data_IF_690782494153
#
_entry.id   IF_690782494153
#
_cell.length_a   1.000
_cell.length_b   1.000
_cell.length_c   1.000
_cell.angle_alpha   90.00
_cell.angle_beta   90.00
_cell.angle_gamma   90.00
#
_symmetry.space_group_name_H-M   'P 1'
#
loop_
_entity.id
_entity.type
_entity.pdbx_description
1 polymer ?
#
# COMPACT_ATOMS: atom_id res chain seq x y z
N UNK A 1 5.43 46.71 22.93
CA UNK A 1 4.32 45.87 23.42
C UNK A 1 5.02 44.77 23.27
N UNK A 2 4.48 44.11 24.33
CA UNK A 2 5.36 42.93 24.59
C UNK A 2 4.08 42.01 23.90
N UNK A 3 4.60 41.06 23.03
CA UNK A 3 3.87 40.40 22.17
C UNK A 3 4.36 38.83 22.85
N UNK A 4 2.87 37.98 23.07
CA UNK A 4 2.37 37.15 23.95
C UNK A 4 2.71 35.95 23.32
N UNK A 5 3.83 35.18 23.47
CA UNK A 5 3.97 34.15 22.36
C UNK A 5 3.04 32.84 22.12
N UNK A 6 2.19 32.71 21.31
CA UNK A 6 1.39 31.73 21.53
C UNK A 6 2.38 30.69 20.61
N UNK A 7 2.38 28.98 22.01
CA UNK A 7 2.36 27.86 21.38
C UNK A 7 1.70 27.17 21.26
N UNK A 8 1.65 26.22 20.30
CA UNK A 8 1.05 25.08 19.88
C UNK A 8 1.31 23.86 20.38
N UNK A 9 1.02 23.17 21.26
CA UNK A 9 1.17 22.03 22.35
C UNK A 9 0.05 20.99 21.76
N UNK A 10 0.59 19.71 20.71
CA UNK A 10 0.02 19.31 20.02
C UNK A 10 0.10 17.38 20.05
N UNK A 11 -0.82 17.18 21.17
CA UNK A 11 -0.47 15.59 21.57
C UNK A 11 -0.86 14.56 20.76
N UNK A 12 -0.15 14.50 19.32
CA UNK A 12 -0.53 13.54 18.07
C UNK A 12 0.38 12.08 18.60
N UNK A 13 -0.55 11.14 18.96
CA UNK A 13 0.41 9.24 18.91
C UNK A 13 0.53 9.78 16.98
N UNK A 14 2.27 10.14 16.57
CA UNK A 14 2.34 9.25 15.14
C UNK A 14 0.90 9.86 13.70
N UNK A 15 1.21 11.21 13.69
CA UNK A 15 1.06 12.21 11.98
C UNK A 15 1.93 13.28 12.01
N UNK A 16 2.18 13.31 10.51
CA UNK A 16 2.72 14.21 10.00
C UNK A 16 1.67 15.39 9.92
N UNK A 17 1.86 16.40 10.78
CA UNK A 17 0.95 17.91 10.53
C UNK A 17 1.70 18.94 9.72
N UNK A 18 0.66 18.91 8.41
CA UNK A 18 0.91 20.04 7.31
C UNK A 18 -0.07 21.15 7.49
N UNK A 19 -0.03 22.36 7.96
CA UNK A 19 -0.72 23.24 8.81
C UNK A 19 -0.62 24.37 6.97
N UNK A 20 -2.01 24.31 6.38
CA UNK A 20 -2.04 25.47 5.44
C UNK A 20 -2.81 26.90 5.70
N UNK A 21 -2.90 27.11 6.60
CA UNK A 21 -3.25 28.31 6.72
C UNK A 21 -4.29 28.40 8.51
N UNK A 22 -3.69 29.68 9.14
CA UNK A 22 -4.32 29.74 10.57
C UNK A 22 -5.01 30.99 9.99
N UNK A 23 -6.35 31.06 10.73
CA UNK A 23 -7.43 32.09 10.80
C UNK A 23 -7.47 32.20 12.40
N UNK A 24 -7.29 33.49 12.77
CA UNK A 24 -7.18 33.75 14.34
C UNK A 24 -8.59 35.15 14.37
N UNK A 25 -9.61 34.92 14.97
CA UNK A 25 -10.72 35.88 16.04
C UNK A 25 -10.47 35.72 16.93
N UNK A 26 -10.81 37.60 17.12
CA UNK A 26 -10.44 37.82 18.63
C UNK A 26 -11.31 38.52 19.25
N UNK A 27 -11.96 38.65 20.16
CA UNK A 27 -12.17 39.75 21.08
C UNK A 27 -11.94 40.48 21.98
N UNK A 28 -12.02 41.03 22.43
CA UNK A 28 -11.04 41.75 23.78
C UNK A 28 -11.53 41.01 25.46
N UNK A 29 -11.05 39.51 25.51
CA UNK A 29 -11.14 38.72 26.55
C UNK A 29 -9.80 38.05 26.77
N UNK A 30 -9.08 37.72 27.94
CA UNK A 30 -8.12 37.62 28.37
C UNK A 30 -7.77 35.84 28.10
N UNK A 31 -8.11 35.23 27.48
CA UNK A 31 -8.18 33.92 27.36
C UNK A 31 -9.13 33.82 25.42
N UNK A 32 -8.31 33.95 24.38
CA UNK A 32 -8.11 33.36 22.88
C UNK A 32 -8.10 31.81 23.22
N UNK A 33 -8.91 30.95 23.46
CA UNK A 33 -8.99 29.61 22.81
C UNK A 33 -9.01 29.09 21.47
N UNK A 34 -7.85 29.28 20.43
CA UNK A 34 -8.43 29.02 18.97
C UNK A 34 -8.58 27.95 18.63
N UNK A 35 -10.02 27.41 18.53
CA UNK A 35 -10.62 26.20 17.73
C UNK A 35 -10.20 26.19 16.68
N UNK A 36 -9.46 25.00 15.91
CA UNK A 36 -9.19 25.40 14.58
C UNK A 36 -10.53 23.63 14.22
N UNK A 37 -11.30 23.78 13.56
CA UNK A 37 -12.07 23.09 12.96
C UNK A 37 -11.90 23.00 11.60
N UNK A 38 -10.93 22.56 11.15
CA UNK A 38 -10.59 21.85 9.44
C UNK A 38 -11.10 20.70 9.69
N UNK A 39 -11.72 20.53 8.19
CA UNK A 39 -12.57 19.37 7.84
C UNK A 39 -12.27 18.08 7.82
N UNK A 40 -12.41 17.72 9.13
CA UNK A 40 -12.54 16.36 10.00
C UNK A 40 -13.62 14.89 9.18
N UNK A 41 -14.16 15.56 8.46
CA UNK A 41 -14.96 14.47 7.84
C UNK A 41 -14.42 14.19 6.40
N UNK A 42 -13.96 15.08 5.09
CA UNK A 42 -13.04 14.87 3.94
C UNK A 42 -12.11 14.07 4.67
N UNK A 43 -11.37 13.70 5.83
CA UNK A 43 -10.08 13.44 6.02
C UNK A 43 -10.79 11.72 6.16
N UNK A 44 -11.64 11.91 7.49
CA UNK A 44 -12.44 10.30 7.63
C UNK A 44 -12.99 9.64 6.46
N UNK A 45 -13.96 10.20 5.73
CA UNK A 45 -14.28 10.00 4.57
C UNK A 45 -13.00 9.14 3.37
N UNK A 46 -12.07 9.74 3.14
CA UNK A 46 -11.29 9.72 2.62
C UNK A 46 -10.20 8.42 3.10
N UNK A 47 -9.95 8.16 4.45
CA UNK A 47 -9.48 7.23 4.82
C UNK A 47 -10.30 5.81 5.00
N UNK A 48 -12.01 6.00 5.11
CA UNK A 48 -12.90 5.20 5.06
C UNK A 48 -13.11 4.56 3.43
N UNK A 49 -12.62 5.24 2.49
CA UNK A 49 -12.43 4.74 1.26
C UNK A 49 -11.19 4.47 0.76
N UNK A 50 -9.69 4.61 1.44
CA UNK A 50 -9.29 3.59 1.25
C UNK A 50 -9.09 2.38 2.22
N UNK A 51 -9.34 2.31 3.45
CA UNK A 51 -9.66 1.25 3.96
C UNK A 51 -10.85 -0.02 2.87
N UNK A 52 -11.69 0.65 2.85
CA UNK A 52 -12.84 -0.41 1.81
C UNK A 52 -12.03 -0.62 0.44
N UNK A 53 -11.06 -0.01 0.02
CA UNK A 53 -10.56 -0.21 -1.24
C UNK A 53 -9.51 -1.59 -0.91
N UNK A 54 -8.67 -1.16 0.24
CA UNK A 54 -7.31 -2.51 0.43
C UNK A 54 -7.96 -3.64 0.58
N UNK A 55 -9.34 -3.35 1.45
CA UNK A 55 -9.92 -5.06 1.72
C UNK A 55 -10.57 -5.41 0.62
N UNK A 56 -10.82 -4.73 -0.34
CA UNK A 56 -11.21 -5.27 -1.90
C UNK A 56 -10.19 -5.68 -2.48
N UNK A 57 -9.18 -5.01 -2.53
CA UNK A 57 -7.89 -6.02 -2.94
C UNK A 57 -7.47 -7.10 -2.48
N UNK A 58 -7.46 -7.11 -0.83
CA UNK A 58 -6.84 -8.51 0.15
C UNK A 58 -8.02 -9.21 -0.23
N UNK A 59 -9.05 -9.22 -0.69
CA UNK A 59 -10.29 -10.32 -0.90
C UNK A 59 -9.83 -10.75 -1.83
N UNK A 60 -9.81 -9.71 -3.28
CA UNK A 60 -9.52 -10.56 -4.94
C UNK A 60 -8.05 -11.33 -4.74
N UNK A 61 -6.85 -10.70 -3.94
CA UNK A 61 -5.99 -11.71 -3.87
C UNK A 61 -5.75 -12.68 -3.60
N UNK A 62 -6.38 -13.19 -2.19
CA UNK A 62 -6.67 -13.40 -1.32
C UNK A 62 -7.42 -15.21 -1.84
N UNK A 63 -8.79 -14.62 -2.70
CA UNK A 63 -9.60 -15.57 -3.74
C UNK A 63 -8.53 -16.04 -4.64
N UNK A 64 -7.77 -15.18 -5.64
CA UNK A 64 -7.15 -15.89 -6.73
C UNK A 64 -5.56 -16.04 -6.80
N UNK A 65 -5.32 -16.19 -5.30
CA UNK A 65 -3.93 -16.81 -5.20
C UNK A 65 -3.65 -16.93 -3.51
N UNK A 66 -4.61 -17.99 -3.68
CA UNK A 66 -4.36 -18.52 -1.85
C UNK A 66 -2.89 -19.27 -1.98
N UNK A 67 -2.04 -19.46 -2.52
CA UNK A 67 -0.87 -19.78 -2.58
C UNK A 67 -0.34 -18.53 -1.12
N UNK A 68 -0.63 -17.28 -1.31
CA UNK A 68 -0.45 -16.37 -0.27
C UNK A 68 -0.33 -17.12 1.32
N UNK A 69 -1.32 -17.78 1.64
CA UNK A 69 -1.75 -18.22 3.36
C UNK A 69 -0.59 -19.48 3.15
N UNK A 70 -0.45 -20.25 2.55
CA UNK A 70 1.16 -21.22 2.32
C UNK A 70 2.55 -20.48 2.36
N UNK A 71 2.95 -19.27 1.19
CA UNK A 71 3.57 -18.48 1.62
C UNK A 71 3.83 -17.94 2.98
N UNK A 72 2.91 -16.90 3.72
CA UNK A 72 2.97 -16.74 4.97
C UNK A 72 3.22 -17.88 6.08
N UNK A 73 2.89 -19.35 5.89
CA UNK A 73 2.72 -20.62 6.97
C UNK A 73 4.54 -20.56 6.71
N UNK A 74 4.92 -20.40 5.51
CA UNK A 74 6.32 -21.14 5.21
C UNK A 74 7.46 -20.15 5.84
N UNK A 75 7.12 -18.72 5.77
CA UNK A 75 8.20 -17.60 6.22
C UNK A 75 8.41 -18.04 7.80
N UNK A 76 7.10 -17.84 8.42
CA UNK A 76 6.47 -18.19 10.02
C UNK A 76 7.42 -19.22 10.19
N UNK A 77 7.18 -20.86 9.67
CA UNK A 77 8.43 -21.69 10.04
C UNK A 77 9.79 -21.68 9.74
N UNK A 78 10.15 -21.05 8.79
CA UNK A 78 11.94 -21.15 7.98
C UNK A 78 12.20 -20.04 9.07
N UNK A 79 11.45 -18.74 9.53
CA UNK A 79 12.30 -18.23 10.05
C UNK A 79 12.09 -18.01 12.07
N UNK A 80 11.55 -19.11 12.18
CA UNK A 80 11.13 -19.27 13.41
C UNK A 80 10.39 -18.15 14.38
N UNK A 81 8.99 -18.04 13.54
CA UNK A 81 8.31 -16.55 13.64
C UNK A 81 9.17 -15.08 14.16
N UNK A 82 10.58 -15.38 13.07
CA UNK A 82 11.25 -13.86 13.61
C UNK A 82 10.90 -12.84 12.31
N UNK A 83 9.84 -13.74 11.01
CA UNK A 83 9.71 -12.85 9.92
C UNK A 83 8.06 -13.23 9.66
N UNK A 84 7.19 -12.36 9.18
CA UNK A 84 6.32 -12.50 8.49
C UNK A 84 5.83 -12.02 7.20
N UNK A 85 4.89 -12.74 6.27
CA UNK A 85 4.26 -12.31 5.44
C UNK A 85 3.98 -10.73 5.32
N UNK A 86 4.06 -10.09 4.61
CA UNK A 86 3.62 -8.88 4.43
C UNK A 86 3.14 -7.90 2.84
N UNK A 87 1.78 -7.33 3.11
CA UNK A 87 1.69 -6.89 1.48
C UNK A 87 1.50 -5.33 1.43
N UNK A 88 1.77 -4.73 0.89
CA UNK A 88 2.03 -3.55 0.71
C UNK A 88 1.14 -3.09 -0.08
N UNK A 89 0.51 -2.42 -0.21
CA UNK A 89 -1.04 -2.15 -1.11
C UNK A 89 -0.36 -0.55 -1.83
N UNK A 90 0.22 -0.21 -3.20
CA UNK A 90 0.04 0.59 -4.08
C UNK A 90 -1.60 1.01 -4.39
N UNK A 91 -2.52 2.35 -3.70
CA UNK A 91 -3.44 2.64 -4.14
C UNK A 91 -4.06 3.79 -5.56
N UNK A 92 -2.58 4.10 -5.99
CA UNK A 92 -2.60 4.58 -7.27
C UNK A 92 -2.34 3.68 -8.09
N UNK A 93 -3.30 3.94 -9.26
CA UNK A 93 -3.50 3.08 -10.41
C UNK A 93 -2.68 3.28 -11.47
N UNK A 94 -2.35 2.28 -11.99
CA UNK A 94 -1.16 2.07 -13.30
C UNK A 94 -1.79 1.69 -14.14
N UNK A 95 -1.82 2.05 -15.59
CA UNK A 95 -1.50 1.24 -16.48
C UNK A 95 -0.97 0.25 -17.00
N UNK A 96 -1.22 -0.78 -16.97
CA UNK A 96 -0.29 -1.97 -17.33
C UNK A 96 -0.14 -2.39 -18.49
N UNK A 97 0.83 -3.07 -18.87
CA UNK A 97 1.05 -3.31 -20.14
C UNK A 97 2.21 -4.82 -20.03
N UNK A 98 1.77 -6.02 -21.12
CA UNK A 98 2.35 -7.26 -21.03
C UNK A 98 4.10 -7.19 -21.01
N UNK A 99 4.22 -6.02 -20.99
CA UNK A 99 5.97 -6.09 -20.67
C UNK A 99 6.29 -4.29 -20.79
N UNK A 100 7.57 -3.83 -20.60
CA UNK A 100 8.27 -2.65 -20.76
C UNK A 100 8.10 -1.70 -22.05
N UNK A 101 8.25 -3.00 -22.83
CA UNK A 101 8.05 -2.29 -24.25
C UNK A 101 7.11 -1.67 -25.16
N UNK A 102 5.67 -2.17 -23.83
CA UNK A 102 4.44 -1.74 -24.04
C UNK A 102 3.38 -2.81 -25.39
N UNK A 103 3.76 -4.00 -25.09
CA UNK A 103 3.47 -4.53 -26.46
C UNK A 103 1.86 -4.70 -26.72
N UNK A 104 1.48 -5.09 -25.50
CA UNK A 104 0.04 -4.91 -25.36
C UNK A 104 -0.56 -4.73 -23.97
N UNK A 105 -1.35 -3.63 -24.19
CA UNK A 105 -2.29 -2.81 -23.22
C UNK A 105 -3.26 -4.22 -22.50
N UNK A 106 -3.36 -4.03 -21.25
CA UNK A 106 -3.78 -5.15 -20.04
C UNK A 106 -4.57 -4.45 -19.43
N UNK A 107 -4.82 -3.23 -19.14
CA UNK A 107 -5.81 -2.57 -18.17
C UNK A 107 -5.38 -1.55 -16.96
N UNK A 108 -6.52 -1.36 -16.30
CA UNK A 108 -5.81 -0.23 -14.93
C UNK A 108 -5.69 -0.97 -13.84
N UNK A 109 -4.51 -0.97 -12.87
CA UNK A 109 -4.48 -2.16 -12.44
C UNK A 109 -3.97 -1.14 -10.33
N UNK A 110 -4.14 -1.74 -9.46
CA UNK A 110 -3.71 -1.89 -8.44
C UNK A 110 -2.49 -2.45 -7.91
N UNK A 111 -1.24 -1.98 -7.46
CA UNK A 111 -0.07 -2.73 -7.77
C UNK A 111 0.09 -3.25 -6.08
N UNK A 112 0.54 -4.94 -5.56
CA UNK A 112 0.49 -5.41 -4.40
C UNK A 112 2.16 -5.61 -4.40
N UNK A 113 2.80 -5.39 -3.08
CA UNK A 113 3.76 -5.73 -3.02
C UNK A 113 3.54 -7.10 -2.00
N UNK A 114 4.15 -8.42 -2.13
CA UNK A 114 4.37 -9.09 -1.26
C UNK A 114 5.65 -8.93 -0.74
N UNK A 115 6.16 -9.66 0.41
CA UNK A 115 7.63 -8.97 0.90
C UNK A 115 7.64 -10.07 2.23
N UNK A 116 8.45 -10.55 2.36
CA UNK A 116 8.79 -10.89 4.19
C UNK A 116 9.47 -9.91 4.73
N UNK A 117 8.83 -9.34 6.15
CA UNK A 117 9.52 -8.72 6.79
C UNK A 117 9.84 -8.97 7.91
N UNK A 118 11.48 -9.02 8.61
CA UNK A 118 12.13 -8.99 9.80
C UNK A 118 12.33 -7.61 10.53
N UNK A 119 12.57 -7.65 11.19
CA UNK A 119 12.80 -6.21 11.96
C UNK A 119 13.60 -5.10 11.67
N UNK A 120 14.96 -5.78 11.19
CA UNK A 120 15.57 -4.45 10.76
C UNK A 120 15.78 -4.78 9.38
N UNK A 121 15.00 -5.84 8.21
CA UNK A 121 15.11 -5.29 6.56
C UNK A 121 13.92 -5.89 6.47
N UNK A 122 13.68 -5.98 5.22
CA UNK A 122 12.35 -6.62 4.03
C UNK A 122 12.82 -7.17 2.67
N UNK A 123 12.49 -8.74 2.11
CA UNK A 123 13.19 -9.27 1.52
C UNK A 123 11.71 -9.44 0.51
N UNK A 124 11.61 -8.39 -0.57
CA UNK A 124 10.74 -9.02 -1.69
C UNK A 124 10.41 -10.03 -2.36
N UNK A 125 9.30 -10.85 -2.31
CA UNK A 125 8.84 -11.93 -2.68
C UNK A 125 8.18 -11.83 -4.12
N UNK A 126 7.29 -11.28 -4.26
CA UNK A 126 6.35 -11.23 -5.82
C UNK A 126 5.44 -9.70 -5.89
N UNK A 127 5.24 -9.37 -6.70
CA UNK A 127 4.88 -8.29 -7.35
C UNK A 127 3.38 -8.63 -7.67
N UNK A 128 2.21 -8.45 -7.66
CA UNK A 128 0.69 -9.22 -7.89
C UNK A 128 0.29 -7.48 -8.65
N UNK A 129 -0.80 -7.60 -9.53
CA UNK A 129 -1.38 -6.26 -10.36
C UNK A 129 -3.24 -6.65 -10.19
N UNK A 130 -3.95 -6.09 -9.35
CA UNK A 130 -5.33 -6.58 -8.75
C UNK A 130 -6.20 -5.04 -9.68
N UNK A 131 -7.18 -5.86 -10.69
CA UNK A 131 -7.67 -4.65 -11.50
C UNK A 131 -8.59 -3.70 -10.31
N UNK A 132 -9.14 -3.08 -11.31
CA UNK A 132 -9.38 -2.07 -10.57
C UNK A 132 -11.20 -2.05 -10.55
N UNK A 133 -11.72 -3.11 -11.19
CA UNK A 133 -12.74 -4.16 -11.20
C UNK A 133 -12.56 -4.97 -10.12
N UNK A 134 -11.93 -5.37 -9.79
CA UNK A 134 -11.37 -6.89 -8.66
C UNK A 134 -11.54 -7.37 -9.14
N UNK A 135 -11.95 -7.77 -10.36
CA UNK A 135 -12.10 -9.35 -10.72
C UNK A 135 -10.80 -10.26 -11.65
N UNK A 136 -10.02 -9.69 -11.40
CA UNK A 136 -8.93 -10.25 -12.06
C UNK A 136 -7.26 -9.62 -11.32
N UNK A 137 -6.65 -10.92 -11.22
CA UNK A 137 -5.25 -10.78 -11.01
C UNK A 137 -4.29 -10.96 -11.88
N UNK A 138 -3.11 -10.32 -11.61
CA UNK A 138 -1.77 -10.97 -12.55
C UNK A 138 -0.21 -10.27 -12.13
N UNK A 139 0.44 -11.31 -12.32
CA UNK A 139 1.44 -11.78 -11.45
C UNK A 139 2.90 -10.80 -12.67
N UNK A 140 3.89 -9.69 -12.16
CA UNK A 140 4.89 -9.34 -12.34
C UNK A 140 5.98 -9.66 -12.02
N UNK A 141 7.11 -10.08 -12.96
CA UNK A 141 7.88 -10.81 -13.37
C UNK A 141 9.02 -9.64 -12.95
N UNK A 142 9.81 -9.50 -12.82
CA UNK A 142 11.48 -8.76 -13.28
C UNK A 142 11.90 -9.41 -14.03
N UNK A 143 12.47 -9.45 -15.53
CA UNK A 143 12.84 -9.89 -16.59
C UNK A 143 14.69 -9.50 -16.81
N UNK A 144 14.74 -8.74 -16.10
CA UNK A 144 16.19 -8.04 -16.19
C UNK A 144 16.72 -6.96 -14.73
N UNK A 145 17.73 -6.66 -14.86
CA UNK A 145 18.65 -6.01 -13.71
C UNK A 145 18.00 -4.42 -13.42
N UNK A 146 17.99 -3.91 -15.11
CA UNK A 146 16.68 -2.76 -15.24
C UNK A 146 15.27 -2.09 -14.72
N UNK A 147 14.72 -1.42 -14.04
CA UNK A 147 13.46 -1.34 -13.53
C UNK A 147 12.68 -1.23 -14.81
N UNK A 148 12.96 -1.59 -15.56
CA UNK A 148 12.00 -0.98 -17.22
C UNK A 148 11.93 -2.39 -18.07
N UNK A 149 13.12 -3.28 -17.65
CA UNK A 149 12.72 -4.61 -18.23
C UNK A 149 11.80 -5.63 -17.17
N UNK A 150 10.28 -6.04 -17.42
CA UNK A 150 9.58 -6.61 -16.52
C UNK A 150 8.82 -6.96 -17.86
N UNK A 151 8.12 -8.53 -16.93
CA UNK A 151 6.79 -8.87 -18.14
C UNK A 151 5.65 -9.45 -17.19
N UNK A 152 4.48 -9.29 -17.69
CA UNK A 152 3.06 -9.64 -16.74
C UNK A 152 2.30 -10.86 -17.45
N UNK A 153 2.24 -11.64 -16.50
CA UNK A 153 1.63 -12.98 -16.44
C UNK A 153 0.29 -12.92 -16.32
N UNK A 154 -0.69 -13.71 -16.77
CA UNK A 154 -1.86 -14.21 -15.91
C UNK A 154 -1.36 -15.18 -14.93
N UNK A 155 -2.32 -15.40 -13.69
CA UNK A 155 -2.09 -16.66 -12.83
C UNK A 155 -1.77 -17.89 -13.29
N UNK A 156 -2.51 -18.04 -14.62
CA UNK A 156 -2.58 -19.65 -15.19
C UNK A 156 -1.36 -19.74 -16.21
N UNK A 157 -0.57 -18.52 -16.49
CA UNK A 157 0.63 -18.55 -17.05
C UNK A 157 1.74 -18.45 -16.34
N UNK A 158 1.79 -17.82 -14.86
CA UNK A 158 2.67 -17.83 -14.05
C UNK A 158 2.80 -18.92 -13.23
N UNK A 159 1.63 -19.66 -12.92
CA UNK A 159 1.17 -21.34 -12.38
C UNK A 159 2.13 -21.94 -13.32
N UNK A 160 1.96 -21.78 -14.85
CA UNK A 160 2.72 -22.67 -15.63
C UNK A 160 4.17 -22.70 -15.42
N UNK A 161 4.68 -21.42 -15.27
CA UNK A 161 5.64 -21.08 -15.64
C UNK A 161 7.47 -21.52 -14.58
N UNK A 162 8.35 -21.64 -15.05
CA UNK A 162 9.13 -21.67 -14.09
C UNK A 162 9.71 -21.19 -13.05
N UNK A 163 8.79 -19.92 -13.11
CA UNK A 163 8.78 -18.91 -11.87
C UNK A 163 8.09 -19.34 -10.54
N UNK A 164 7.21 -20.28 -10.73
CA UNK A 164 6.49 -20.76 -9.61
C UNK A 164 7.32 -21.57 -8.56
N UNK A 165 6.87 -20.46 -7.46
CA UNK A 165 7.89 -20.81 -6.57
C UNK A 165 7.11 -22.32 -5.57
N UNK A 166 8.12 -23.43 -5.95
CA UNK A 166 8.10 -24.95 -4.94
C UNK A 166 8.39 -24.17 -3.53
N UNK A 167 7.33 -24.30 -2.62
CA UNK A 167 8.38 -24.77 -1.46
C UNK A 167 8.98 -26.09 -1.00
N UNK A 168 9.14 -26.89 -1.72
CA UNK A 168 9.66 -28.16 -1.58
C UNK A 168 11.11 -27.81 -1.13
N UNK A 169 12.15 -26.84 -1.07
CA UNK A 169 13.18 -27.08 -0.78
C UNK A 169 13.88 -26.54 1.17
#
# INVERSE_FOLDING_TARGET
MEGRKISFVVLAMAGLLTACGSRVWGDDSEISTALAFGEAEECTQNAKTREDTIVKISDCLSEQVPEIDDWAAYVDLKSDGQAYLYQTYDLETEEVYKDGAGSEYLGEYYSVHVSEMWEDHSVSWSTFYVSVNFDKVLWKDMVGLADSEFEVYTLEEWRNSSYYPSLDD
#
